data_IF_837214859132
#
_entry.id   IF_837214859132
#
_cell.length_a   1.000
_cell.length_b   1.000
_cell.length_c   1.000
_cell.angle_alpha   90.00
_cell.angle_beta   90.00
_cell.angle_gamma   90.00
#
_symmetry.space_group_name_H-M   'P 1'
#
loop_
_entity.id
_entity.type
_entity.pdbx_description
1 polymer ?
#
# COMPACT_ATOMS: atom_id res chain seq x y z
N UNK A 1 20.02 9.32 -20.98
CA UNK A 1 19.75 8.14 -20.34
C UNK A 1 18.70 7.39 -19.95
N UNK A 2 18.21 6.15 -20.84
CA UNK A 2 16.77 5.58 -20.59
C UNK A 2 16.91 4.61 -19.57
N UNK A 3 15.71 5.00 -18.22
CA UNK A 3 15.96 4.23 -16.85
C UNK A 3 15.54 2.80 -17.19
N UNK A 4 15.50 1.78 -16.46
CA UNK A 4 14.75 0.68 -16.41
C UNK A 4 12.92 0.54 -16.97
N UNK A 5 12.82 0.12 -17.88
CA UNK A 5 11.32 -0.47 -18.04
C UNK A 5 10.88 -0.50 -17.12
N UNK A 6 9.62 0.32 -17.21
CA UNK A 6 8.88 -0.01 -16.28
C UNK A 6 8.03 -1.15 -15.03
N UNK A 7 8.01 -2.04 -16.43
CA UNK A 7 7.86 -3.40 -15.77
C UNK A 7 8.75 -4.17 -15.27
N UNK A 8 9.86 -3.83 -15.59
CA UNK A 8 11.60 -4.11 -14.28
C UNK A 8 11.46 -3.64 -13.09
N UNK A 9 10.98 -2.67 -13.20
CA UNK A 9 10.67 -1.53 -11.80
C UNK A 9 9.49 -1.60 -10.60
N UNK A 10 8.08 -2.12 -11.64
CA UNK A 10 7.31 -2.74 -10.98
C UNK A 10 7.26 -3.99 -10.40
N UNK A 11 7.86 -4.95 -11.29
CA UNK A 11 8.16 -6.56 -10.80
C UNK A 11 9.30 -6.32 -9.73
N UNK A 12 10.40 -6.01 -9.44
CA UNK A 12 11.35 -5.39 -8.40
C UNK A 12 10.31 -5.25 -7.53
N UNK A 13 9.58 -3.65 -7.34
CA UNK A 13 8.69 -3.45 -6.10
C UNK A 13 7.80 -4.76 -5.37
N UNK A 14 7.10 -5.13 -6.62
CA UNK A 14 6.30 -6.34 -5.78
C UNK A 14 6.71 -7.38 -5.51
N UNK A 15 8.06 -8.05 -5.89
CA UNK A 15 9.01 -9.12 -5.19
C UNK A 15 9.46 -8.40 -3.70
N UNK A 16 9.66 -7.02 -3.65
CA UNK A 16 9.99 -6.62 -2.38
C UNK A 16 9.04 -6.78 -1.16
N UNK A 17 7.89 -6.52 -1.71
CA UNK A 17 6.57 -6.12 -0.66
C UNK A 17 6.35 -7.36 0.28
N UNK A 18 6.90 -7.33 1.82
CA UNK A 18 6.24 -8.34 2.26
C UNK A 18 4.67 -8.48 3.01
N UNK A 19 4.28 -7.28 2.76
CA UNK A 19 2.90 -7.34 3.28
C UNK A 19 2.03 -8.56 2.21
N UNK A 20 1.35 -9.47 2.18
CA UNK A 20 0.52 -10.49 1.60
C UNK A 20 -0.69 -9.78 0.85
N UNK A 21 -1.67 -8.56 2.08
CA UNK A 21 -2.91 -8.08 1.36
C UNK A 21 -2.30 -6.59 0.82
N UNK A 22 -0.87 -6.01 0.77
CA UNK A 22 -0.86 -4.91 0.01
C UNK A 22 -0.76 -5.96 -1.54
N UNK A 23 0.48 -6.80 -1.73
CA UNK A 23 0.69 -7.70 -2.55
C UNK A 23 -0.84 -8.23 -3.43
N UNK A 24 -1.98 -8.48 -2.35
CA UNK A 24 -2.94 -9.03 -3.51
C UNK A 24 -3.99 -8.64 -3.65
N UNK A 25 -3.81 -7.00 -3.54
CA UNK A 25 -4.86 -5.98 -3.72
C UNK A 25 -3.94 -5.43 -5.13
N UNK A 26 -2.43 -5.44 -4.79
CA UNK A 26 -1.64 -4.83 -6.57
C UNK A 26 -1.70 -6.20 -7.32
N UNK A 27 -2.08 -7.61 -7.02
CA UNK A 27 -2.41 -8.16 -8.12
C UNK A 27 -3.97 -8.43 -8.61
N UNK A 28 -4.42 -7.27 -7.87
CA UNK A 28 -6.03 -7.31 -8.33
C UNK A 28 -6.38 -6.54 -9.47
N UNK A 29 -5.46 -5.31 -9.04
CA UNK A 29 -5.35 -4.20 -9.57
C UNK A 29 -4.00 -3.91 -9.92
N UNK A 30 -3.52 -4.62 -11.12
CA UNK A 30 -2.23 -4.47 -11.55
C UNK A 30 -1.51 -3.25 -12.40
N UNK A 31 -1.09 -2.26 -11.31
CA UNK A 31 -0.55 -0.77 -11.24
C UNK A 31 0.43 -0.86 -12.58
N UNK A 32 0.40 -0.49 -13.89
CA UNK A 32 0.92 -0.15 -15.13
C UNK A 32 2.52 0.77 -15.37
N UNK A 33 2.03 1.94 -14.37
CA UNK A 33 2.94 2.97 -14.41
C UNK A 33 3.71 3.04 -12.56
N UNK A 34 5.04 3.03 -12.04
CA UNK A 34 5.42 3.69 -11.01
C UNK A 34 4.65 4.48 -10.36
N UNK A 35 4.15 5.38 -11.10
CA UNK A 35 2.94 6.59 -9.98
C UNK A 35 1.60 5.37 -10.33
N UNK A 36 1.03 5.21 -10.53
CA UNK A 36 0.07 4.06 -10.30
C UNK A 36 0.46 3.28 -8.67
N UNK A 37 0.95 2.56 -8.78
CA UNK A 37 2.34 1.90 -7.78
C UNK A 37 1.83 2.47 -6.36
N UNK A 38 2.90 3.90 -6.43
CA UNK A 38 2.95 4.17 -5.54
C UNK A 38 1.63 5.16 -4.81
N UNK A 39 0.94 5.37 -5.64
CA UNK A 39 -0.44 5.89 -4.96
C UNK A 39 -1.43 4.87 -4.83
N UNK A 40 -1.31 3.37 -5.73
CA UNK A 40 -2.20 2.73 -4.39
C UNK A 40 -1.79 2.33 -3.59
N UNK A 41 -0.25 1.94 -3.19
CA UNK A 41 0.40 1.71 -1.80
C UNK A 41 0.51 2.78 -0.66
N UNK A 42 0.43 3.93 -0.97
CA UNK A 42 0.50 5.23 -0.04
C UNK A 42 -1.08 4.95 0.41
N UNK A 43 -2.12 4.59 -0.84
CA UNK A 43 -3.42 5.00 -0.05
C UNK A 43 -3.95 3.77 0.84
N UNK A 44 -2.94 2.66 0.40
CA UNK A 44 -3.18 1.55 1.50
C UNK A 44 -2.33 1.73 2.83
N UNK A 45 -1.31 1.99 2.68
CA UNK A 45 -0.67 2.40 4.10
C UNK A 45 -1.60 3.50 4.89
N UNK A 46 -2.37 4.87 3.90
CA UNK A 46 -3.38 5.26 4.73
C UNK A 46 -4.41 4.65 5.43
N UNK A 47 -4.93 3.87 4.48
CA UNK A 47 -6.12 2.85 5.10
C UNK A 47 -5.55 2.04 6.12
N UNK A 48 -4.84 1.35 6.35
CA UNK A 48 -4.31 0.98 7.91
C UNK A 48 -3.66 1.63 8.77
N UNK A 49 -2.97 2.91 8.67
CA UNK A 49 -2.93 4.04 9.25
C UNK A 49 -4.22 4.24 10.35
N UNK A 50 -5.78 4.61 9.51
CA UNK A 50 -6.83 5.02 10.26
C UNK A 50 -7.32 3.77 10.64
N UNK A 51 -7.44 2.65 10.05
CA UNK A 51 -7.98 1.64 10.58
C UNK A 51 -7.19 1.27 12.10
N UNK A 52 -6.32 1.21 12.34
CA UNK A 52 -5.02 1.13 13.64
C UNK A 52 -5.62 2.48 14.55
N UNK A 53 -5.80 3.48 14.27
CA UNK A 53 -6.32 4.25 15.00
C UNK A 53 -7.73 4.47 15.64
N UNK A 54 -8.80 3.98 14.76
CA UNK A 54 -10.22 3.94 15.20
C UNK A 54 -10.01 3.00 16.31
N UNK A 55 -9.02 1.43 16.18
CA UNK A 55 -9.01 0.98 17.57
C UNK A 55 -8.97 1.78 18.70
N UNK A 56 -7.95 2.54 18.32
CA UNK A 56 -7.14 3.54 19.94
C UNK A 56 -8.59 3.72 20.18
N UNK A 57 -9.02 5.19 19.65
CA UNK A 57 -9.99 5.55 19.55
C UNK A 57 -11.23 5.24 20.67
N UNK A 58 -11.82 3.68 20.28
CA UNK A 58 -12.70 3.35 20.65
C UNK A 58 -12.35 2.49 22.35
N UNK A 59 -11.23 2.75 22.49
CA UNK A 59 -10.43 1.86 23.83
C UNK A 59 -10.02 3.47 25.00
N UNK A 60 -10.70 4.46 24.36
CA UNK A 60 -10.34 5.83 24.91
C UNK A 60 -11.72 6.34 25.70
N UNK A 61 -13.08 6.24 25.33
CA UNK A 61 -13.72 6.65 26.08
C UNK A 61 -14.66 6.22 27.08
N UNK A 62 -13.74 6.46 28.06
CA UNK A 62 -14.45 6.36 29.43
C UNK A 62 -15.25 7.65 29.95
N UNK A 63 -16.37 7.86 30.09
CA UNK A 63 -17.00 8.98 30.73
C UNK A 63 -16.63 9.42 31.93
N UNK A 64 -16.13 10.11 32.23
CA UNK A 64 -15.64 10.74 34.06
C UNK A 64 -17.29 10.88 34.42
#
# INVERSE_FOLDING_TARGET
>A
MKGAPECMRISGFMHGINNPELTKRLNEYVPRTMEEMIIATTAFIRGEAAAANKKKGHMSWKPQ
#
